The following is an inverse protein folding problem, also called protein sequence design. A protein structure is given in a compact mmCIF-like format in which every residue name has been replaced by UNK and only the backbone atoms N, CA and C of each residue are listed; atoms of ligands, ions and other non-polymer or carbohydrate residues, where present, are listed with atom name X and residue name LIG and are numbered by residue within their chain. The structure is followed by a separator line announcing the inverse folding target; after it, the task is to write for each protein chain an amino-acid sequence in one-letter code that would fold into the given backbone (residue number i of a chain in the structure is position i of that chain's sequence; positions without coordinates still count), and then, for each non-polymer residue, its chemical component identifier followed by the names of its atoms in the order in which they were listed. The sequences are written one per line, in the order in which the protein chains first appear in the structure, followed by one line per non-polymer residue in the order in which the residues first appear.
data_IF_241813546984
#
_entry.id   IF_241813546984
#
_cell.length_a   1.000
_cell.length_b   1.000
_cell.length_c   1.000
_cell.angle_alpha   90.00
_cell.angle_beta   90.00
_cell.angle_gamma   90.00
#
_symmetry.space_group_name_H-M   'P 1'
#
loop_
_entity.id
_entity.type
_entity.pdbx_description
1 polymer ?
#
# COMPACT_ATOMS: atom_id res chain seq x y z
N UNK A 1 0.67 12.86 22.68
CA UNK A 1 1.76 13.23 21.67
C UNK A 1 1.24 13.71 20.15
N UNK A 2 0.33 12.90 19.57
CA UNK A 2 -0.18 13.37 18.27
C UNK A 2 -0.77 14.63 18.41
N UNK A 3 -1.90 14.64 19.06
CA UNK A 3 -2.88 15.65 19.52
C UNK A 3 -1.91 17.12 20.05
N UNK A 4 -1.24 16.73 21.21
CA UNK A 4 -0.62 17.85 21.33
C UNK A 4 0.31 18.52 20.97
N UNK A 5 1.13 17.69 20.09
CA UNK A 5 1.82 18.14 18.67
C UNK A 5 1.07 18.91 17.99
N UNK A 6 0.08 19.14 17.61
CA UNK A 6 -0.99 19.19 16.42
C UNK A 6 -0.68 18.71 15.15
N UNK A 7 -0.36 17.41 15.06
CA UNK A 7 -0.13 16.59 13.90
C UNK A 7 -1.09 15.39 13.35
N UNK A 8 -2.11 15.19 14.08
CA UNK A 8 -3.45 13.45 13.91
C UNK A 8 -3.65 13.48 12.76
N UNK A 9 -3.90 14.96 11.73
CA UNK A 9 -3.99 14.89 10.78
C UNK A 9 -3.16 14.01 9.37
N UNK A 10 -2.43 14.15 10.04
CA UNK A 10 -0.81 13.80 9.22
C UNK A 10 -0.07 12.45 9.57
N UNK A 11 -0.96 11.73 10.32
CA UNK A 11 -0.19 10.57 10.66
C UNK A 11 -1.11 9.90 10.06
N UNK A 12 -0.56 8.75 9.64
CA UNK A 12 -1.39 7.22 8.97
C UNK A 12 -0.75 6.39 9.18
N UNK A 13 -1.52 5.51 9.99
CA UNK A 13 -1.38 4.22 11.19
C UNK A 13 -1.77 3.13 9.96
N UNK A 14 -0.80 1.70 10.22
CA UNK A 14 -1.22 0.68 9.29
C UNK A 14 -1.30 -0.52 9.97
N UNK A 15 -1.79 -1.26 9.73
CA UNK A 15 -1.94 -2.64 10.38
C UNK A 15 -3.12 -3.82 9.47
N UNK A 16 -2.96 -5.36 10.27
CA UNK A 16 -3.30 -6.14 9.61
C UNK A 16 -4.84 -6.20 10.71
N UNK A 17 -5.33 -5.54 11.14
CA UNK A 17 -6.93 -5.38 12.41
C UNK A 17 -8.08 -5.59 11.45
N UNK A 18 -9.05 -6.21 11.42
CA UNK A 18 -10.49 -6.29 11.59
C UNK A 18 -11.01 -4.87 11.61
N UNK A 19 -12.24 -4.62 10.84
CA UNK A 19 -12.68 -3.18 10.79
C UNK A 19 -12.77 -2.88 12.16
N UNK A 20 -13.86 -3.74 12.57
CA UNK A 20 -14.68 -3.54 14.18
C UNK A 20 -13.57 -2.74 14.89
N UNK A 21 -12.36 -3.92 15.00
CA UNK A 21 -11.43 -4.06 16.27
C UNK A 21 -10.78 -2.10 15.69
N UNK A 22 -10.44 -2.03 14.61
CA UNK A 22 -10.13 -0.47 13.79
C UNK A 22 -10.81 0.65 14.60
N UNK A 23 -12.50 0.61 14.35
CA UNK A 23 -12.90 1.63 14.63
C UNK A 23 -13.57 1.42 16.01
N UNK A 24 -13.34 0.15 17.07
CA UNK A 24 -13.34 0.64 18.19
C UNK A 24 -12.50 1.28 19.17
N UNK A 25 -11.32 1.43 18.48
CA UNK A 25 -10.25 1.84 19.11
C UNK A 25 -10.24 3.38 18.73
N UNK A 26 -10.53 3.96 17.55
CA UNK A 26 -10.68 5.09 16.75
C UNK A 26 -11.55 5.85 17.56
N UNK A 27 -13.10 5.41 18.02
CA UNK A 27 -13.91 6.21 18.47
C UNK A 27 -13.31 6.31 20.33
N UNK A 28 -12.50 5.50 20.62
CA UNK A 28 -11.45 5.86 21.99
C UNK A 28 -11.02 7.25 21.77
N UNK A 29 -11.05 8.32 21.00
CA UNK A 29 -10.15 9.45 20.84
C UNK A 29 -10.75 10.64 20.29
N UNK A 30 -11.15 11.68 20.37
CA UNK A 30 -12.05 12.76 19.86
C UNK A 30 -11.83 13.03 18.20
N UNK A 31 -10.21 13.23 18.26
CA UNK A 31 -9.68 13.19 16.84
C UNK A 31 -8.89 12.30 16.98
N UNK A 32 -9.15 11.54 15.48
CA UNK A 32 -8.30 10.31 15.25
C UNK A 32 -7.16 10.44 13.89
N UNK A 33 -6.51 9.76 13.57
CA UNK A 33 -5.60 9.48 12.99
C UNK A 33 -6.24 8.52 11.74
N UNK A 34 -5.72 8.90 10.64
CA UNK A 34 -5.84 8.26 9.27
C UNK A 34 -5.39 6.19 9.68
N UNK A 35 -6.12 5.48 9.53
CA UNK A 35 -5.81 4.47 9.10
C UNK A 35 -5.64 3.40 7.68
N UNK A 36 -4.40 2.73 7.68
CA UNK A 36 -4.43 1.74 6.16
C UNK A 36 -4.36 0.35 6.28
N UNK A 37 -5.09 -0.57 6.11
CA UNK A 37 -4.99 -2.27 6.32
C UNK A 37 -3.77 -2.21 5.52
N UNK A 38 -2.68 -3.96 6.05
CA UNK A 38 -2.02 -4.55 5.46
C UNK A 38 -2.52 -5.56 4.89
N UNK A 39 -3.08 -5.96 3.98
CA UNK A 39 -3.42 -7.06 3.41
C UNK A 39 -2.31 -8.22 2.85
N UNK A 40 -1.83 -8.89 3.51
CA UNK A 40 -0.86 -9.94 2.76
C UNK A 40 -1.70 -11.23 2.54
N UNK A 41 -1.27 -11.51 1.03
CA UNK A 41 -1.83 -12.77 0.91
C UNK A 41 -1.34 -13.97 1.05
N UNK A 42 -0.03 -13.92 1.37
CA UNK A 42 0.64 -15.38 2.39
C UNK A 42 -0.09 -16.09 3.69
N UNK A 43 -0.16 -14.80 4.04
CA UNK A 43 -0.71 -13.97 5.59
C UNK A 43 -2.34 -14.58 5.95
N UNK A 44 -3.17 -15.16 4.96
CA UNK A 44 -4.49 -15.41 4.99
C UNK A 44 -4.99 -13.74 4.98
N UNK A 45 -4.34 -12.53 4.37
CA UNK A 45 -4.92 -11.45 4.74
C UNK A 45 -6.11 -11.24 2.90
N UNK A 46 -6.43 -11.72 2.35
CA UNK A 46 -7.79 -11.95 1.40
C UNK A 46 -9.14 -11.92 2.13
N UNK A 47 -8.62 -12.63 3.35
CA UNK A 47 -10.09 -12.48 4.22
C UNK A 47 -10.48 -11.11 5.15
N UNK A 48 -9.42 -10.57 5.58
CA UNK A 48 -9.85 -9.06 5.95
C UNK A 48 -10.03 -8.36 4.45
N UNK A 49 -8.97 -8.26 3.73
CA UNK A 49 -9.45 -7.14 2.98
C UNK A 49 -11.38 -7.74 2.22
N UNK A 50 -11.73 -8.97 1.71
CA UNK A 50 -13.15 -8.94 1.78
C UNK A 50 -14.04 -8.69 3.08
N UNK A 51 -13.51 -8.68 4.40
CA UNK A 51 -14.12 -7.96 5.59
C UNK A 51 -14.57 -6.47 5.17
N UNK A 52 -13.38 -5.74 4.76
CA UNK A 52 -13.52 -4.60 4.49
C UNK A 52 -14.16 -3.85 3.39
N UNK A 53 -14.21 -4.52 2.31
CA UNK A 53 -15.00 -4.76 0.97
C UNK A 53 -16.62 -4.84 1.35
N UNK A 54 -16.68 -6.17 2.44
CA UNK A 54 -18.06 -6.17 1.83
C UNK A 54 -18.95 -5.07 3.32
N UNK A 55 -18.01 -4.01 3.84
CA UNK A 55 -19.23 -3.44 4.59
C UNK A 55 -18.77 -1.77 3.86
N UNK A 56 -18.70 -1.80 2.89
CA UNK A 56 -18.42 -0.36 1.90
C UNK A 56 -17.67 0.38 2.61
N UNK A 57 -16.51 0.43 3.49
CA UNK A 57 -15.31 1.00 3.59
C UNK A 57 -14.66 1.50 2.93
N UNK A 58 -14.11 3.06 2.55
CA UNK A 58 -13.37 3.35 1.62
C UNK A 58 -12.48 3.53 2.53
N UNK A 59 -10.96 2.44 3.11
CA UNK A 59 -10.20 3.55 3.23
C UNK A 59 -8.77 4.27 2.39
N UNK A 60 -8.36 4.96 3.03
CA UNK A 60 -7.28 5.74 1.95
C UNK A 60 -6.33 5.25 1.05
N UNK A 61 -5.72 3.93 1.58
CA UNK A 61 -5.10 3.39 0.97
C UNK A 61 -5.36 1.69 1.70
N UNK A 62 -4.63 0.98 0.52
CA UNK A 62 -4.61 -0.56 1.08
C UNK A 62 -3.02 -0.99 0.82
N UNK A 63 -2.22 -1.35 1.70
CA UNK A 63 -1.33 -2.05 1.57
C UNK A 63 -0.97 -3.14 1.13
N UNK A 64 -0.63 -3.79 -0.10
CA UNK A 64 -0.90 -5.26 -0.23
C UNK A 64 0.73 -6.22 -0.39
N UNK A 65 0.72 -7.46 0.29
CA UNK A 65 1.82 -8.02 0.05
C UNK A 65 1.87 -9.34 -0.48
N UNK A 66 2.32 -9.65 -1.64
CA UNK A 66 1.97 -11.03 -2.67
C UNK A 66 3.68 -11.70 -2.72
N UNK A 67 3.60 -12.74 -3.05
CA UNK A 67 4.93 -13.73 -3.56
C UNK A 67 4.63 -13.44 -4.77
N UNK A 68 3.87 -14.36 -5.51
CA UNK A 68 3.12 -14.29 -6.88
C UNK A 68 1.95 -14.00 -6.80
N UNK A 69 2.08 -13.55 -8.62
CA UNK A 69 0.74 -12.55 -9.16
C UNK A 69 -0.02 -13.46 -9.25
N UNK A 70 -1.19 -13.79 -8.72
CA UNK A 70 -2.92 -14.73 -8.97
C UNK A 70 -3.57 -13.63 -9.17
N UNK A 71 -4.29 -14.59 -9.95
CA UNK A 71 -5.93 -13.90 -10.30
C UNK A 71 -6.80 -13.06 -8.99
N UNK A 72 -6.43 -13.40 -7.84
CA UNK A 72 -7.21 -12.99 -6.58
C UNK A 72 -6.09 -11.84 -6.11
N UNK A 73 -4.97 -11.65 -6.23
CA UNK A 73 -4.26 -10.86 -6.42
C UNK A 73 -4.60 -9.09 -7.23
N UNK A 74 -4.66 -9.59 -8.28
CA UNK A 74 -5.01 -9.18 -9.31
C UNK A 74 -6.65 -8.39 -9.06
N UNK A 75 -7.45 -9.19 -9.09
CA UNK A 75 -8.74 -9.12 -8.39
C UNK A 75 -8.81 -7.83 -7.18
N UNK A 76 -8.28 -8.11 -6.20
CA UNK A 76 -7.50 -7.06 -4.97
C UNK A 76 -7.36 -5.60 -5.43
N UNK A 77 -6.65 -5.63 -6.53
CA UNK A 77 -5.76 -4.52 -7.42
C UNK A 77 -6.79 -3.57 -7.94
N UNK A 78 -7.71 -4.73 -8.57
CA UNK A 78 -8.81 -3.96 -9.42
C UNK A 78 -9.56 -3.20 -8.49
N UNK A 79 -10.49 -4.26 -7.24
CA UNK A 79 -11.17 -3.66 -6.44
C UNK A 79 -10.75 -2.36 -5.49
N UNK A 80 -9.33 -2.49 -5.39
CA UNK A 80 -9.11 -0.95 -4.44
C UNK A 80 -8.98 -0.75 -5.89
N UNK A 81 -8.95 -0.14 -6.35
CA UNK A 81 -8.93 1.03 -7.30
C UNK A 81 -10.54 1.23 -7.82
N UNK A 82 -11.29 0.97 -8.52
CA UNK A 82 -12.74 0.78 -7.90
C UNK A 82 -13.43 1.17 -6.51
N UNK A 83 -13.20 1.36 -5.70
CA UNK A 83 -13.44 1.55 -4.56
C UNK A 83 -12.99 2.91 -4.32
N UNK A 84 -12.36 3.60 -5.26
CA UNK A 84 -11.47 5.29 -4.65
C UNK A 84 -10.72 4.90 -4.16
N UNK A 85 -10.19 3.81 -3.36
CA UNK A 85 -8.89 3.75 -2.41
C UNK A 85 -8.09 3.49 -3.21
N UNK A 86 -6.27 3.86 -2.46
CA UNK A 86 -5.08 3.83 -3.00
C UNK A 86 -4.57 2.57 -3.19
N UNK A 87 -3.61 2.02 -4.41
CA UNK A 87 -2.74 1.30 -3.85
C UNK A 87 -1.29 1.22 -3.74
N UNK A 88 -1.33 1.03 -2.26
CA UNK A 88 0.42 0.74 -1.70
C UNK A 88 1.03 -0.53 -2.36
N UNK A 89 2.64 -0.41 -2.06
CA UNK A 89 3.14 -1.60 -2.77
C UNK A 89 4.30 -1.00 -2.01
N UNK A 90 5.08 -2.16 -1.34
CA UNK A 90 6.24 -2.03 -1.03
C UNK A 90 7.58 -2.58 -1.99
N UNK A 91 8.21 -1.74 -2.16
CA UNK A 91 9.24 -2.30 -3.65
C UNK A 91 10.46 -2.62 -2.54
N UNK A 92 10.82 -2.99 -1.10
CA UNK A 92 11.93 -3.14 -0.39
C UNK A 92 12.35 -4.10 -0.36
N UNK A 93 11.50 -5.44 -0.14
CA UNK A 93 12.38 -7.16 -0.86
C UNK A 93 11.35 -7.70 -1.41
N UNK A 94 11.49 -8.85 -2.02
CA UNK A 94 10.66 -9.36 -3.22
C UNK A 94 9.25 -10.32 -2.41
N UNK A 95 9.34 -10.55 -1.14
CA UNK A 95 8.38 -11.49 -0.76
C UNK A 95 6.84 -9.99 -0.88
N UNK A 96 6.86 -8.80 -0.72
CA UNK A 96 5.97 -7.66 -0.53
C UNK A 96 5.38 -7.53 -1.78
N UNK A 97 6.15 -7.74 -2.84
CA UNK A 97 5.69 -7.41 -4.01
C UNK A 97 6.08 -8.04 -5.55
N UNK A 98 6.02 -9.46 -4.98
CA UNK A 98 6.29 -10.39 -6.33
C UNK A 98 7.49 -10.06 -6.54
N UNK A 99 8.54 -9.71 -6.11
CA UNK A 99 9.88 -10.15 -6.63
C UNK A 99 10.06 -8.98 -7.74
N UNK A 100 9.40 -7.81 -7.57
CA UNK A 100 9.35 -6.25 -8.31
C UNK A 100 10.03 -5.46 -7.06
N UNK A 101 11.51 -6.09 -6.42
CA UNK A 101 11.99 -5.27 -5.40
C UNK A 101 13.38 -3.98 -6.21
N UNK A 102 13.48 -3.25 -4.98
CA UNK A 102 14.32 -2.37 -5.22
C UNK A 102 16.32 -3.05 -5.54
N UNK A 103 16.26 -3.78 -4.65
CA UNK A 103 17.59 -4.40 -5.44
C UNK A 103 17.28 -4.83 -6.67
N UNK A 104 16.22 -5.74 -7.07
CA UNK A 104 15.68 -6.26 -8.34
C UNK A 104 16.17 -5.03 -9.56
N UNK A 105 15.68 -3.89 -9.19
CA UNK A 105 15.38 -2.70 -9.74
C UNK A 105 17.24 -2.16 -9.97
N UNK A 106 17.64 -2.22 -9.22
CA UNK A 106 19.31 -1.44 -8.76
C UNK A 106 20.49 -2.45 -10.00
N UNK A 107 19.53 -3.88 -9.66
CA UNK A 107 21.26 -5.12 -10.38
C UNK A 107 20.42 -5.19 -12.06
N UNK A 108 19.41 -4.66 -12.18
CA UNK A 108 18.84 -5.27 -13.46
C UNK A 108 19.75 -4.34 -14.67
N UNK A 109 20.36 -2.71 -14.42
CA UNK A 109 20.34 -1.74 -15.01
C UNK A 109 19.74 -0.81 -15.23
N UNK A 110 18.34 -1.41 -15.88
CA UNK A 110 17.50 -0.58 -16.29
C UNK A 110 15.52 -1.21 -15.51
N UNK A 111 16.04 0.08 -14.41
CA UNK A 111 14.95 0.01 -13.38
C UNK A 111 13.45 -0.18 -13.90
N UNK A 112 13.59 0.43 -15.30
CA UNK A 112 12.10 0.61 -15.72
C UNK A 112 11.63 -0.92 -15.84
N UNK A 113 12.41 -2.00 -15.90
CA UNK A 113 11.89 -3.30 -16.20
C UNK A 113 11.26 -3.58 -14.85
N UNK A 114 11.51 -3.01 -13.24
CA UNK A 114 10.56 -3.20 -12.68
C UNK A 114 9.76 -2.37 -12.33
N UNK A 115 10.23 -1.17 -11.99
CA UNK A 115 9.16 -0.09 -11.67
C UNK A 115 8.18 0.58 -12.48
N UNK A 116 7.82 0.18 -14.36
CA UNK A 116 6.97 0.34 -14.72
C UNK A 116 6.15 -0.81 -14.54
N UNK A 117 6.05 -1.96 -14.28
CA UNK A 117 5.85 -2.96 -13.94
C UNK A 117 4.52 -2.39 -12.42
N UNK A 118 5.12 -2.15 -11.30
CA UNK A 118 4.49 -1.47 -10.20
C UNK A 118 3.85 -0.61 -10.47
N UNK A 119 4.05 0.62 -11.11
CA UNK A 119 2.96 1.78 -11.79
C UNK A 119 2.13 1.12 -12.72
N UNK A 120 2.19 -0.03 -13.47
CA UNK A 120 0.95 -0.54 -14.04
C UNK A 120 -0.18 -0.83 -13.67
N UNK A 121 0.54 -1.52 -12.43
CA UNK A 121 -0.73 -1.96 -11.69
C UNK A 121 -1.78 -0.88 -10.90
N UNK A 122 -1.66 0.51 -10.72
CA UNK A 122 -2.36 1.50 -11.10
C UNK A 122 -1.70 2.34 -9.17
N UNK A 123 -0.53 1.46 -9.04
CA UNK A 123 0.02 2.19 -7.73
C UNK A 123 0.42 3.66 -7.65
N UNK A 124 -0.52 4.06 -6.25
CA UNK A 124 0.14 5.94 -6.24
C UNK A 124 0.79 6.07 -4.97
N UNK A 125 1.46 5.46 -4.28
CA UNK A 125 2.13 5.00 -3.35
C UNK A 125 2.79 3.86 -3.01
N UNK A 126 4.34 4.33 -3.13
CA UNK A 126 5.24 3.01 -3.25
C UNK A 126 6.40 3.67 -2.06
N UNK A 127 6.01 2.92 -1.30
CA UNK A 127 7.18 2.26 0.24
C UNK A 127 8.47 1.77 -1.03
N UNK A 128 9.91 2.26 -0.22
CA UNK A 128 11.61 1.92 -1.11
C UNK A 128 12.29 2.28 -0.20
N UNK A 129 13.36 1.23 0.25
CA UNK A 129 14.78 1.71 1.03
C UNK A 129 15.85 2.60 -0.43
N UNK A 130 15.21 2.52 -1.46
CA UNK A 130 16.00 3.16 -2.56
C UNK A 130 14.97 4.80 -2.74
N UNK A 131 14.86 6.04 -1.84
CA UNK A 131 14.11 6.92 -2.40
C UNK A 131 14.70 7.39 -3.37
N UNK A 132 16.07 7.96 -3.44
CA UNK A 132 16.32 8.77 -4.62
C UNK A 132 16.36 8.06 -5.92
N UNK A 133 16.94 6.45 -6.31
CA UNK A 133 16.48 5.72 -7.45
C UNK A 133 15.36 6.23 -7.43
N UNK A 134 14.08 5.71 -6.82
CA UNK A 134 12.97 5.61 -6.98
C UNK A 134 12.28 7.21 -7.73
N UNK A 135 12.47 8.22 -6.86
CA UNK A 135 12.57 9.74 -7.17
C UNK A 135 12.68 10.07 -8.40
N UNK A 136 14.42 9.91 -9.01
CA UNK A 136 14.94 10.04 -9.78
C UNK A 136 14.13 9.50 -11.06
N UNK A 137 13.43 8.18 -11.19
CA UNK A 137 12.91 7.71 -12.05
C UNK A 137 12.07 7.92 -12.64
N UNK A 138 10.87 7.99 -11.35
CA UNK A 138 9.17 8.70 -11.06
C UNK A 138 9.42 9.87 -12.19
N UNK A 139 10.50 10.90 -11.70
CA UNK A 139 10.42 12.46 -12.01
C UNK A 139 10.96 12.72 -13.57
N UNK A 140 12.05 11.34 -14.16
CA UNK A 140 11.92 11.00 -15.22
C UNK A 140 11.04 11.04 -16.34
N UNK A 141 10.22 10.54 -15.74
CA UNK A 141 8.48 10.06 -16.50
C UNK A 141 7.43 11.06 -16.12
N UNK A 142 7.68 12.31 -15.70
CA UNK A 142 6.79 13.21 -15.21
C UNK A 142 5.65 12.61 -14.32
N UNK A 143 6.48 11.53 -13.22
CA UNK A 143 5.16 10.87 -12.38
C UNK A 143 5.26 11.51 -11.14
N UNK A 144 6.30 12.60 -10.79
CA UNK A 144 6.63 13.14 -9.39
C UNK A 144 7.66 14.26 -9.63
N UNK A 145 7.33 15.43 -9.08
CA UNK A 145 8.31 16.80 -9.00
C UNK A 145 9.56 16.77 -8.22
#
# INVERSE_FOLDING_TARGET
LTEELGVTDQILIKGNKPLAEVKAKLAAHEHNMMYMPIVNFQKGGAKLFNEYMSTGTVPLAYEICWNKMTPEVKDCFKKILDSGSKLWINTIWGSLCGYLDDDKALDCGDPALIYDQVIAFGTTLIQTDRPEQLLTYLRSKGLHD
#
